data_IF_764856013472
#
_entry.id   IF_764856013472
#
_cell.length_a   1.000
_cell.length_b   1.000
_cell.length_c   1.000
_cell.angle_alpha   90.00
_cell.angle_beta   90.00
_cell.angle_gamma   90.00
#
_symmetry.space_group_name_H-M   'P 1'
#
loop_
_entity.id
_entity.type
_entity.pdbx_description
1 polymer ?
#
# COMPACT_ATOMS: atom_id res chain seq x y z
N UNK A 1 16.73 0.40 3.40
CA UNK A 1 15.55 1.15 3.58
C UNK A 1 14.39 0.18 4.08
N UNK A 2 13.82 0.86 4.82
CA UNK A 2 12.04 0.33 5.35
C UNK A 2 10.99 0.82 4.63
N UNK A 3 9.98 0.10 4.68
CA UNK A 3 8.54 0.53 4.10
C UNK A 3 7.56 0.66 5.32
N UNK A 4 6.76 1.51 5.13
CA UNK A 4 6.05 1.92 6.17
C UNK A 4 4.87 1.49 5.64
N UNK A 5 3.55 0.80 5.80
CA UNK A 5 2.72 0.84 5.47
C UNK A 5 1.24 0.91 5.85
N UNK A 6 0.62 1.95 5.87
CA UNK A 6 -0.32 2.46 6.50
C UNK A 6 -2.09 1.49 6.77
N UNK A 7 -2.11 0.23 7.59
CA UNK A 7 -3.32 -0.36 7.74
C UNK A 7 -4.18 -0.47 8.45
N UNK A 8 -4.16 0.85 9.61
CA UNK A 8 -5.61 1.60 10.43
C UNK A 8 -5.99 1.68 10.17
N UNK A 9 -6.91 1.66 8.94
CA UNK A 9 -8.10 2.19 8.58
C UNK A 9 -9.16 1.68 8.61
N UNK A 10 -10.44 2.14 8.95
CA UNK A 10 -11.66 1.35 8.94
C UNK A 10 -12.28 0.44 7.75
N UNK A 11 -11.90 1.20 6.62
CA UNK A 11 -12.02 0.67 5.32
C UNK A 11 -13.51 0.28 5.29
N UNK A 12 -14.35 1.07 5.66
CA UNK A 12 -15.87 1.17 5.40
C UNK A 12 -16.90 1.38 4.09
N UNK A 13 -15.71 1.64 2.97
CA UNK A 13 -16.38 1.52 1.60
C UNK A 13 -16.39 0.02 1.20
N UNK A 14 -15.86 -0.82 1.75
CA UNK A 14 -16.13 -2.28 0.91
C UNK A 14 -16.64 -3.21 2.47
N UNK A 15 -17.00 -2.55 3.30
CA UNK A 15 -18.24 -3.06 4.69
C UNK A 15 -18.33 -4.79 5.00
N UNK A 16 -18.55 -5.17 3.48
CA UNK A 16 -18.97 -6.55 3.27
C UNK A 16 -17.81 -7.09 3.72
N UNK A 17 -16.30 -7.13 3.08
CA UNK A 17 -15.42 -7.81 3.34
C UNK A 17 -14.53 -7.59 4.92
N UNK A 18 -14.68 -6.20 5.17
CA UNK A 18 -14.11 -5.32 6.69
C UNK A 18 -14.83 -5.73 7.78
N UNK A 19 -16.05 -6.51 7.79
CA UNK A 19 -16.67 -6.90 9.14
C UNK A 19 -16.03 -7.95 9.61
N UNK A 20 -15.56 -8.44 9.61
CA UNK A 20 -14.44 -9.67 9.91
C UNK A 20 -12.99 -9.11 10.44
N UNK A 21 -12.32 -8.70 8.90
CA UNK A 21 -11.12 -8.36 8.79
C UNK A 21 -10.47 -7.06 8.65
N UNK A 22 -9.48 -6.30 8.63
CA UNK A 22 -8.91 -4.86 8.39
C UNK A 22 -8.88 -5.11 6.87
N UNK A 23 -9.19 -4.09 6.09
CA UNK A 23 -9.36 -4.20 4.40
C UNK A 23 -8.16 -4.74 4.27
N UNK A 24 -6.26 -4.04 4.85
CA UNK A 24 -5.03 -5.05 4.26
C UNK A 24 -5.15 -6.41 4.39
N UNK A 25 -6.05 -6.90 5.11
CA UNK A 25 -6.41 -8.44 4.91
C UNK A 25 -7.23 -9.04 4.13
N UNK A 26 -7.48 -8.48 3.11
CA UNK A 26 -8.87 -9.13 2.24
C UNK A 26 -8.12 -9.46 1.23
N UNK A 27 -8.39 -10.60 0.99
CA UNK A 27 -7.90 -11.71 -0.10
C UNK A 27 -7.74 -11.16 -1.57
N UNK A 28 -6.53 -11.46 -1.98
CA UNK A 28 -6.73 -11.52 -3.54
C UNK A 28 -5.93 -13.02 -3.95
N UNK A 29 -6.58 -13.81 -4.93
CA UNK A 29 -5.97 -15.34 -5.00
C UNK A 29 -5.38 -16.13 -3.78
N UNK A 30 -6.24 -15.69 -2.79
CA UNK A 30 -5.92 -16.29 -1.31
C UNK A 30 -4.92 -16.21 -0.27
N UNK A 31 -4.62 -14.59 -0.86
CA UNK A 31 -3.44 -14.33 0.06
C UNK A 31 -4.05 -12.33 0.40
N UNK A 32 -3.35 -12.43 1.51
CA UNK A 32 -3.93 -10.68 2.01
C UNK A 32 -3.18 -9.51 0.75
N UNK A 33 -4.12 -8.62 0.04
CA UNK A 33 -3.66 -7.68 -0.11
C UNK A 33 -2.23 -7.38 -0.24
N UNK A 34 -2.06 -7.00 1.27
CA UNK A 34 -1.04 -6.43 2.49
C UNK A 34 0.18 -7.60 1.64
N UNK A 35 0.43 -8.56 1.35
CA UNK A 35 1.16 -9.41 1.11
C UNK A 35 1.32 -9.25 -0.51
N UNK A 36 0.28 -8.90 -1.38
CA UNK A 36 0.74 -8.49 -2.43
C UNK A 36 1.58 -7.26 -2.51
N UNK A 37 1.51 -6.15 -1.84
CA UNK A 37 1.97 -5.16 -1.42
C UNK A 37 3.79 -4.96 -1.14
N UNK A 38 3.71 -5.87 -0.19
CA UNK A 38 5.01 -5.96 0.66
C UNK A 38 5.95 -7.02 -0.42
N UNK A 39 5.43 -7.93 -1.56
CA UNK A 39 6.17 -8.71 -2.80
C UNK A 39 6.11 -7.80 -3.69
N UNK A 40 5.84 -6.92 -4.41
CA UNK A 40 5.96 -5.77 -5.02
C UNK A 40 7.35 -5.20 -4.44
N UNK A 41 7.39 -4.25 -3.33
CA UNK A 41 8.62 -3.75 -2.51
C UNK A 41 9.94 -4.87 -2.42
N UNK A 42 9.40 -6.37 -2.29
CA UNK A 42 10.61 -7.09 -2.17
C UNK A 42 11.02 -7.91 -3.28
N UNK A 43 10.37 -7.43 -4.64
CA UNK A 43 10.87 -7.42 -6.04
C UNK A 43 12.07 -6.62 -6.37
N UNK A 44 11.96 -5.37 -5.49
CA UNK A 44 13.02 -4.19 -5.61
C UNK A 44 14.01 -4.16 -4.11
N UNK A 45 13.73 -5.69 -3.59
CA UNK A 45 15.08 -5.94 -2.50
C UNK A 45 14.72 -5.00 -1.03
N UNK A 46 13.42 -4.52 -1.26
CA UNK A 46 13.24 -4.22 0.27
C UNK A 46 12.02 -5.23 0.60
N UNK A 47 12.97 -5.36 2.13
CA UNK A 47 12.54 -6.45 3.23
C UNK A 47 12.40 -5.96 4.34
N UNK A 48 12.16 -4.94 4.72
CA UNK A 48 11.87 -4.20 6.33
C UNK A 48 10.71 -3.73 6.22
N UNK A 49 9.85 -3.96 7.29
CA UNK A 49 8.54 -3.31 6.85
C UNK A 49 8.02 -3.33 8.23
N UNK A 50 7.74 -1.60 8.35
CA UNK A 50 6.70 -1.07 9.37
C UNK A 50 5.43 -1.16 9.35
N UNK A 51 4.09 -2.00 9.88
CA UNK A 51 3.09 -2.09 9.55
C UNK A 51 2.29 -1.39 10.84
N UNK A 52 1.56 0.03 10.57
CA UNK A 52 0.77 0.81 11.46
C UNK A 52 -0.05 0.35 11.41
N UNK A 53 -0.77 -0.65 12.43
CA UNK A 53 -2.07 -1.10 12.79
C UNK A 53 -3.05 -0.18 13.32
N UNK A 54 -4.33 -0.89 13.77
CA UNK A 54 -5.39 -0.17 13.83
C UNK A 54 -6.27 -0.96 13.49
N UNK A 55 -7.81 -0.12 13.95
CA UNK A 55 -8.94 -1.18 13.42
C UNK A 55 -8.54 -2.80 13.04
N UNK A 56 -9.05 -3.69 13.95
CA UNK A 56 -8.95 -4.68 14.16
C UNK A 56 -7.28 -5.35 13.67
N UNK A 57 -6.05 -4.52 14.40
CA UNK A 57 -5.09 -4.66 14.28
C UNK A 57 -4.40 -6.18 14.28
N UNK A 58 -5.34 -6.64 15.21
CA UNK A 58 -4.64 -8.32 15.86
C UNK A 58 -5.23 -9.20 14.56
N UNK A 59 -5.83 -9.43 13.89
CA UNK A 59 -6.00 -10.05 12.80
C UNK A 59 -5.01 -9.78 11.63
N UNK A 60 -4.13 -8.81 11.65
CA UNK A 60 -2.87 -8.96 10.98
C UNK A 60 -1.61 -9.20 11.70
N UNK A 61 -1.66 -8.86 13.11
CA UNK A 61 -0.22 -9.95 14.29
C UNK A 61 -0.13 -10.97 13.64
N UNK A 62 -2.01 -11.90 14.18
CA UNK A 62 -2.26 -13.23 14.33
C UNK A 62 -1.37 -13.61 12.60
N UNK A 63 -2.27 -13.07 11.70
CA UNK A 63 -1.17 -13.57 10.34
C UNK A 63 0.17 -14.20 10.22
N UNK A 64 0.66 -12.84 10.61
CA UNK A 64 2.74 -12.84 10.68
C UNK A 64 2.88 -13.33 11.80
N UNK A 65 2.41 -13.44 13.20
CA UNK A 65 2.52 -14.79 14.45
C UNK A 65 2.14 -15.88 13.74
N UNK A 66 1.43 -16.40 12.64
CA UNK A 66 1.30 -17.74 11.84
C UNK A 66 1.94 -18.10 10.76
N UNK A 67 2.50 -17.00 10.16
CA UNK A 67 3.35 -16.94 9.09
C UNK A 67 3.51 -18.38 8.13
N UNK A 68 4.92 -18.79 9.22
CA UNK A 68 5.66 -20.10 8.73
C UNK A 68 3.90 -21.47 8.77
N UNK A 69 3.03 -21.57 9.39
CA UNK A 69 2.05 -22.82 9.53
C UNK A 69 1.72 -22.08 8.09
N UNK A 70 1.13 -21.60 7.42
CA UNK A 70 0.85 -21.35 5.70
C UNK A 70 1.63 -21.16 5.03
N UNK A 71 3.07 -21.02 4.98
CA UNK A 71 4.20 -21.34 4.35
C UNK A 71 5.28 -22.28 4.39
N UNK A 72 4.71 -23.33 5.06
CA UNK A 72 5.76 -24.65 5.39
C UNK A 72 4.58 -25.60 5.47
N UNK A 73 5.35 -26.85 4.89
CA UNK A 73 4.53 -28.23 5.55
C UNK A 73 5.74 -28.79 6.94
N UNK A 74 4.31 -28.75 7.36
CA UNK A 74 4.46 -29.23 9.14
C UNK A 74 4.18 -30.25 9.54
N UNK A 75 4.53 -31.43 10.38
CA UNK A 75 4.21 -32.13 11.15
C UNK A 75 4.09 -31.89 12.65
N UNK A 76 3.27 -32.27 12.95
CA UNK A 76 2.51 -32.10 14.41
C UNK A 76 2.40 -33.27 15.37
N UNK A 77 3.64 -33.80 15.78
CA UNK A 77 3.52 -34.82 17.10
C UNK A 77 2.62 -34.70 18.20
N UNK A 78 1.52 -34.77 18.02
CA UNK A 78 0.20 -34.58 19.52
C UNK A 78 0.74 -35.32 20.58
N UNK A 79 1.26 -36.29 20.58
CA UNK A 79 1.97 -37.57 21.78
C UNK A 79 2.76 -36.93 22.55
N UNK A 80 3.90 -36.10 21.78
CA UNK A 80 5.13 -35.53 22.00
C UNK A 80 5.19 -34.10 22.47
N UNK A 81 4.22 -33.33 21.94
CA UNK A 81 3.78 -31.81 21.59
C UNK A 81 5.13 -31.50 20.94
N UNK A 82 5.43 -31.85 19.71
CA UNK A 82 6.48 -31.33 18.46
C UNK A 82 6.36 -30.85 17.66
N UNK A 83 6.53 -30.05 17.18
CA UNK A 83 6.57 -29.18 15.78
C UNK A 83 7.66 -29.55 15.21
N UNK A 84 7.79 -29.80 14.03
CA UNK A 84 8.72 -30.05 12.78
C UNK A 84 8.34 -29.64 11.43
N UNK A 85 9.04 -28.19 11.02
CA UNK A 85 8.80 -27.96 10.13
C UNK A 85 9.87 -28.35 8.63
N UNK A 86 9.40 -29.20 7.52
CA UNK A 86 10.09 -29.83 6.91
C UNK A 86 10.48 -28.47 5.73
N UNK A 87 9.40 -27.87 4.98
CA UNK A 87 9.87 -27.10 3.96
C UNK A 87 9.51 -25.83 4.03
N UNK A 88 10.19 -24.74 3.85
CA UNK A 88 10.18 -22.94 4.23
C UNK A 88 10.09 -22.56 3.07
N UNK A 89 9.06 -22.00 2.96
CA UNK A 89 8.50 -20.97 1.75
C UNK A 89 8.29 -19.46 1.87
N UNK A 90 8.48 -19.22 3.21
CA UNK A 90 8.57 -18.06 3.72
C UNK A 90 9.03 -16.84 2.99
N UNK A 91 8.71 -15.99 2.91
CA UNK A 91 9.70 -14.83 2.48
C UNK A 91 11.08 -14.29 3.42
N UNK A 92 12.07 -13.25 2.95
CA UNK A 92 12.50 -13.29 3.94
C UNK A 92 12.44 -11.71 4.33
N UNK A 93 11.43 -11.67 5.36
CA UNK A 93 11.08 -10.71 5.52
C UNK A 93 11.14 -9.65 6.80
N UNK A 94 11.24 -9.35 7.55
CA UNK A 94 11.29 -8.35 8.69
C UNK A 94 10.35 -7.71 9.18
N UNK A 95 9.68 -7.61 10.06
CA UNK A 95 7.72 -7.32 9.96
C UNK A 95 8.05 -6.86 11.43
N UNK A 96 7.81 -5.70 11.54
CA UNK A 96 6.93 -4.63 12.98
C UNK A 96 5.95 -4.29 12.70
N UNK A 97 5.05 -5.02 13.78
CA UNK A 97 3.51 -4.69 13.83
C UNK A 97 3.83 -3.93 15.03
N UNK A 98 3.29 -2.26 14.69
CA UNK A 98 3.00 -1.31 15.29
C UNK A 98 1.45 -1.02 15.88
N UNK A 99 0.93 -0.80 17.00
CA UNK A 99 -0.60 -0.34 17.29
C UNK A 99 -0.51 1.14 17.26
N UNK A 100 -1.08 1.56 16.00
CA UNK A 100 -0.88 3.45 16.07
C UNK A 100 -2.53 3.51 16.33
N UNK A 101 -3.45 3.11 17.04
CA UNK A 101 -4.16 3.27 17.39
C UNK A 101 -5.54 3.64 16.61
N UNK A 102 -6.96 3.43 17.02
CA UNK A 102 -8.00 3.49 16.00
C UNK A 102 -8.27 4.53 15.37
N UNK A 103 -8.06 5.60 16.22
CA UNK A 103 -9.13 6.96 15.50
C UNK A 103 -7.23 7.76 15.18
N UNK A 104 -6.39 6.92 15.03
CA UNK A 104 -5.53 8.15 14.28
C UNK A 104 -5.15 8.47 13.18
N UNK A 105 -5.26 9.25 12.98
CA UNK A 105 -4.92 9.62 10.98
C UNK A 105 -3.97 9.31 10.39
N UNK A 106 -3.66 9.27 8.78
CA UNK A 106 -2.46 8.44 8.57
C UNK A 106 -1.23 9.34 8.74
N UNK A 107 -1.27 10.41 9.07
CA UNK A 107 0.22 11.34 9.57
C UNK A 107 0.25 11.10 10.60
N UNK A 108 -0.25 11.21 11.51
CA UNK A 108 -0.18 10.73 13.32
C UNK A 108 0.12 9.18 13.02
N UNK A 109 -0.47 8.20 12.25
CA UNK A 109 -0.01 6.69 12.46
C UNK A 109 1.82 7.10 11.85
N UNK A 110 1.89 7.90 10.96
CA UNK A 110 3.42 7.96 10.57
C UNK A 110 4.44 8.60 11.80
N UNK A 111 3.83 9.05 12.61
CA UNK A 111 4.39 10.28 13.52
C UNK A 111 4.45 8.75 14.57
N UNK A 112 3.83 8.10 14.96
CA UNK A 112 3.75 7.77 16.16
C UNK A 112 4.90 6.04 15.35
N UNK A 113 5.51 5.64 14.37
CA UNK A 113 6.50 4.63 13.83
C UNK A 113 8.10 5.81 13.38
N UNK A 114 7.87 7.14 13.99
CA UNK A 114 8.91 7.97 13.42
C UNK A 114 10.68 7.14 14.13
N UNK A 115 10.12 6.40 15.43
CA UNK A 115 11.65 6.17 15.58
C UNK A 115 12.47 4.69 15.03
N UNK A 116 11.09 4.30 14.04
CA UNK A 116 11.39 2.79 13.65
C UNK A 116 12.34 3.40 12.18
N UNK A 117 12.21 5.04 11.51
CA UNK A 117 12.79 5.54 10.24
C UNK A 117 13.41 6.69 10.45
N UNK A 118 13.96 7.07 11.71
CA UNK A 118 14.63 8.21 11.53
C UNK A 118 15.82 8.09 11.30
N UNK A 119 16.93 6.94 11.60
CA UNK A 119 18.05 6.27 11.19
C UNK A 119 18.24 6.30 9.82
N UNK A 120 17.04 6.29 8.70
CA UNK A 120 17.06 5.74 7.79
C UNK A 120 17.78 7.06 6.91
N UNK A 121 18.31 6.87 5.74
CA UNK A 121 18.41 7.70 4.72
C UNK A 121 17.66 8.14 4.30
N UNK A 122 16.49 7.43 3.83
CA UNK A 122 15.00 7.62 3.05
C UNK A 122 14.11 6.11 3.82
N UNK A 123 13.08 6.42 3.21
CA UNK A 123 12.11 5.27 3.64
C UNK A 123 10.84 5.42 2.22
N UNK A 124 10.53 3.86 2.33
CA UNK A 124 9.17 4.45 1.71
C UNK A 124 7.91 3.84 2.55
N UNK A 125 6.97 4.96 1.75
CA UNK A 125 5.69 5.01 2.68
C UNK A 125 4.51 4.39 2.09
N UNK A 126 3.57 3.70 1.98
CA UNK A 126 2.78 3.28 1.15
C UNK A 126 0.92 2.96 2.14
N UNK A 127 0.24 3.27 1.34
CA UNK A 127 -1.39 2.33 1.61
C UNK A 127 -1.45 1.34 1.74
N UNK A 128 -2.03 1.02 2.54
CA UNK A 128 -2.20 -0.98 2.55
C UNK A 128 -3.31 -1.59 2.05
N UNK A 129 -4.07 -1.07 0.65
CA UNK A 129 -5.44 -1.18 0.38
C UNK A 129 -5.13 -0.73 -1.51
N UNK A 130 -3.80 -0.60 -2.04
CA UNK A 130 -3.61 -0.20 -3.56
C UNK A 130 -1.98 -1.35 -3.83
N UNK A 131 -2.63 -1.66 -5.38
CA UNK A 131 -1.55 -2.36 -6.00
C UNK A 131 -1.10 -1.73 -7.23
N UNK A 132 0.43 -1.75 -7.95
CA UNK A 132 0.77 -1.14 -8.39
C UNK A 132 2.12 -2.07 -9.28
N UNK A 133 2.28 -1.75 -10.41
CA UNK A 133 3.14 -2.47 -10.44
C UNK A 133 4.60 -1.02 -11.03
N UNK A 134 4.51 0.29 -9.99
CA UNK A 134 5.07 0.83 -10.29
C UNK A 134 6.77 0.44 -9.78
N UNK A 135 7.76 0.93 -11.11
CA UNK A 135 9.50 0.19 -10.52
C UNK A 135 9.63 1.18 -9.48
N UNK A 136 9.97 0.65 -7.58
CA UNK A 136 10.25 1.29 -6.39
C UNK A 136 11.82 1.61 -6.60
N UNK A 137 12.61 0.56 -7.58
CA UNK A 137 13.89 1.16 -7.51
C UNK A 137 13.76 2.75 -8.46
N UNK A 138 13.25 2.84 -9.31
CA UNK A 138 13.57 4.09 -10.33
C UNK A 138 12.54 5.07 -9.56
N UNK A 139 11.59 4.81 -8.34
CA UNK A 139 10.92 5.95 -7.86
C UNK A 139 12.20 6.19 -6.74
N UNK A 140 13.00 5.55 -5.98
CA UNK A 140 14.02 5.98 -5.31
C UNK A 140 15.16 6.21 -5.64
N UNK A 141 15.42 6.26 -6.87
CA UNK A 141 16.71 7.08 -7.70
C UNK A 141 15.99 8.24 -8.14
N UNK A 142 14.80 8.39 -8.43
CA UNK A 142 14.27 9.36 -8.85
C UNK A 142 14.14 10.17 -7.77
N UNK A 143 14.50 10.09 -6.62
CA UNK A 143 13.77 10.67 -5.12
C UNK A 143 15.17 11.08 -4.87
N UNK A 144 16.30 10.26 -4.82
CA UNK A 144 17.36 10.86 -4.52
C UNK A 144 18.31 11.83 -5.56
N UNK A 145 17.68 11.91 -6.94
CA UNK A 145 18.39 12.60 -7.80
C UNK A 145 17.32 14.17 -7.18
N UNK A 146 16.02 14.13 -6.68
CA UNK A 146 15.53 15.62 -6.51
C UNK A 146 15.91 16.43 -5.70
N UNK A 147 16.49 15.75 -4.66
CA UNK A 147 16.79 16.24 -3.67
C UNK A 147 15.85 16.71 -2.29
N UNK A 148 14.70 16.39 -2.55
CA UNK A 148 13.35 16.87 -1.75
C UNK A 148 13.13 15.70 -0.88
N UNK A 149 12.65 16.27 0.08
CA UNK A 149 12.14 15.44 1.30
C UNK A 149 11.07 14.53 1.13
N UNK A 150 10.19 15.16 0.01
CA UNK A 150 9.13 13.74 0.04
C UNK A 150 9.00 13.79 -1.69
N UNK A 151 8.71 12.80 -2.15
CA UNK A 151 8.12 12.33 -3.29
C UNK A 151 7.31 11.15 -3.43
N UNK A 152 5.93 11.46 -4.03
CA UNK A 152 4.96 10.87 -4.37
C UNK A 152 4.50 9.87 -5.74
N UNK A 153 4.26 9.03 -6.07
CA UNK A 153 3.93 8.72 -7.39
C UNK A 153 2.63 8.97 -7.46
N UNK A 154 2.43 10.05 -8.94
CA UNK A 154 1.79 10.54 -9.18
C UNK A 154 0.85 9.46 -10.46
N UNK A 155 0.02 9.48 -10.60
CA UNK A 155 -1.35 8.43 -11.54
C UNK A 155 -1.96 8.76 -12.12
N UNK A 156 -2.83 8.49 -13.31
CA UNK A 156 -4.18 8.50 -14.00
C UNK A 156 -4.90 7.49 -13.45
N UNK A 157 -6.49 7.76 -12.44
CA UNK A 157 -6.86 7.03 -11.97
C UNK A 157 -7.62 6.38 -13.00
N UNK A 158 -7.60 4.48 -12.30
CA UNK A 158 -8.84 4.15 -13.44
C UNK A 158 -10.36 4.89 -14.03
N UNK A 159 -10.79 4.76 -14.95
CA UNK A 159 -11.76 5.71 -15.34
C UNK A 159 -13.29 4.62 -14.49
N UNK A 160 -13.91 5.52 -14.10
CA UNK A 160 -14.94 4.56 -13.48
C UNK A 160 -16.07 4.54 -14.20
N UNK A 161 -16.52 5.58 -15.15
CA UNK A 161 -18.04 6.70 -16.13
C UNK A 161 -17.27 6.41 -17.53
N UNK A 162 -18.53 6.42 -18.17
CA UNK A 162 -18.14 6.52 -19.54
C UNK A 162 -18.28 8.12 -19.70
N UNK A 163 -17.12 8.66 -20.55
CA UNK A 163 -16.60 10.06 -20.92
C UNK A 163 -17.59 10.45 -22.09
N UNK A 164 -18.29 11.45 -22.29
CA UNK A 164 -19.08 12.12 -23.08
C UNK A 164 -18.54 13.55 -23.62
N UNK A 165 -18.20 13.46 -25.37
CA UNK A 165 -17.90 14.42 -26.09
C UNK A 165 -19.32 15.14 -26.25
N UNK A 166 -19.87 16.43 -25.84
CA UNK A 166 -20.70 16.64 -26.31
C UNK A 166 -20.60 18.03 -26.96
N UNK A 167 -21.56 18.28 -28.11
CA UNK A 167 -21.76 19.68 -28.65
C UNK A 167 -23.09 20.21 -28.00
N UNK A 168 -23.78 21.16 -27.65
CA UNK A 168 -24.99 21.17 -26.69
C UNK A 168 -25.57 20.00 -26.33
N UNK A 169 -26.72 19.75 -26.97
CA UNK A 169 -27.30 17.94 -26.25
C UNK A 169 -26.91 17.47 -27.17
N UNK A 170 -26.22 17.27 -28.00
CA UNK A 170 -25.64 15.84 -29.14
C UNK A 170 -24.37 15.74 -28.31
N UNK A 171 -24.35 14.57 -28.14
CA UNK A 171 -23.19 13.58 -28.26
C UNK A 171 -22.41 13.09 -29.69
N UNK A 172 -21.12 13.82 -29.67
CA UNK A 172 -19.99 13.59 -30.61
C UNK A 172 -19.43 12.22 -30.33
N UNK A 173 -18.82 12.12 -29.05
CA UNK A 173 -18.43 10.81 -29.15
C UNK A 173 -18.73 10.23 -27.94
N UNK A 174 -18.95 9.13 -27.42
CA UNK A 174 -18.69 8.09 -26.38
C UNK A 174 -17.83 7.13 -26.08
N UNK A 175 -16.93 7.39 -24.68
CA UNK A 175 -15.82 6.59 -24.59
C UNK A 175 -16.26 5.81 -23.30
N UNK A 176 -16.24 4.61 -23.52
CA UNK A 176 -16.58 3.86 -22.06
C UNK A 176 -15.41 3.61 -21.10
N UNK A 177 -15.05 4.18 -20.03
CA UNK A 177 -14.21 4.11 -18.94
C UNK A 177 -12.66 4.75 -19.24
N UNK A 178 -12.53 5.93 -20.05
CA UNK A 178 -11.67 6.43 -20.30
C UNK A 178 -10.57 6.67 -19.30
N UNK A 179 -9.45 6.39 -19.35
CA UNK A 179 -8.13 6.68 -18.41
C UNK A 179 -8.46 7.78 -18.06
N UNK A 180 -9.25 8.66 -17.07
CA UNK A 180 -9.19 9.87 -16.44
C UNK A 180 -9.58 10.92 -17.43
N UNK A 181 -9.87 12.23 -16.76
CA UNK A 181 -9.51 13.63 -17.69
C UNK A 181 -8.33 13.96 -18.55
N UNK A 182 -6.88 13.18 -17.64
CA UNK A 182 -5.81 13.75 -17.92
C UNK A 182 -5.14 14.16 -16.35
N UNK A 183 -6.15 14.31 -15.38
CA UNK A 183 -5.32 14.76 -14.29
C UNK A 183 -4.35 13.96 -13.68
N UNK A 184 -3.39 13.85 -12.96
CA UNK A 184 -2.77 13.02 -11.88
C UNK A 184 -2.93 12.79 -11.16
N UNK A 185 -3.30 12.10 -10.00
CA UNK A 185 -3.46 11.83 -8.78
C UNK A 185 -2.88 11.30 -7.70
N UNK A 186 -2.56 11.59 -6.63
CA UNK A 186 -1.92 10.74 -5.63
C UNK A 186 -1.94 9.27 -5.66
N UNK A 187 -0.96 8.78 -6.33
CA UNK A 187 -1.18 7.01 -6.25
C UNK A 187 -0.79 6.82 -4.94
N UNK A 188 -0.55 6.74 -3.65
CA UNK A 188 0.25 6.63 -2.85
C UNK A 188 2.03 6.39 -3.41
N UNK A 189 2.52 5.11 -2.41
CA UNK A 189 4.08 4.75 -3.02
C UNK A 189 4.70 5.99 -2.97
N UNK A 190 4.95 6.48 -1.77
CA UNK A 190 5.81 7.56 -1.50
C UNK A 190 7.36 6.83 -1.00
N UNK A 191 8.30 8.02 -1.42
CA UNK A 191 9.56 7.68 -0.93
C UNK A 191 9.93 9.29 -0.53
N UNK A 192 10.04 9.36 1.22
CA UNK A 192 10.66 10.12 2.23
C UNK A 192 11.48 9.94 2.72
N UNK A 193 12.15 11.71 3.24
CA UNK A 193 13.53 11.59 4.58
C UNK A 193 12.69 11.90 5.35
N UNK A 194 13.72 11.41 6.62
CA UNK A 194 13.02 11.30 7.91
C UNK A 194 12.54 12.66 8.63
N UNK A 195 13.23 13.86 7.64
CA UNK A 195 12.70 15.18 8.06
C UNK A 195 11.31 15.14 8.04
N UNK A 196 10.40 14.67 6.70
CA UNK A 196 9.09 14.93 7.08
C UNK A 196 8.45 14.48 8.10
N UNK A 197 8.75 13.30 9.56
CA UNK A 197 8.15 13.57 10.44
C UNK A 197 8.30 14.86 11.48
N UNK A 198 8.67 16.12 10.50
CA UNK A 198 8.88 17.83 11.25
C UNK A 198 7.36 18.40 10.96
N UNK A 199 6.54 17.84 9.94
CA UNK A 199 5.28 18.39 9.63
C UNK A 199 4.41 17.57 9.91
N UNK A 200 4.64 16.28 11.60
CA UNK A 200 3.50 15.66 11.45
C UNK A 200 2.97 16.38 13.21
N UNK A 201 2.17 16.89 13.30
CA UNK A 201 1.48 17.81 14.24
C UNK A 201 1.25 16.68 15.67
N UNK A 202 0.25 15.83 15.66
CA UNK A 202 -0.53 14.86 16.21
C UNK A 202 -0.85 13.69 15.81
N UNK A 203 -1.67 12.98 16.59
CA UNK A 203 -2.60 11.56 15.99
C UNK A 203 -3.71 12.42 15.23
N UNK A 204 -4.30 13.81 14.67
CA UNK A 204 -4.93 13.92 14.13
C UNK A 204 -4.86 14.50 12.65
N UNK A 205 -3.28 14.46 12.61
CA UNK A 205 -2.58 14.96 11.34
C UNK A 205 -2.96 13.77 10.32
N UNK A 206 -3.65 14.74 9.10
CA UNK A 206 -4.11 13.61 7.51
C UNK A 206 -2.61 14.14 6.73
N UNK A 207 -1.98 13.05 6.39
CA UNK A 207 -0.63 13.71 5.72
C UNK A 207 -1.22 14.18 4.65
N UNK A 208 -2.15 13.32 3.43
CA UNK A 208 -2.89 13.73 2.17
C UNK A 208 -3.13 15.64 2.27
N UNK A 209 -3.02 16.39 3.62
CA UNK A 209 -3.22 17.86 3.78
C UNK A 209 -2.16 18.41 3.82
N UNK A 210 -2.55 19.26 5.36
CA UNK A 210 -1.09 20.23 6.02
C UNK A 210 0.19 19.83 5.61
N UNK A 211 0.41 18.36 6.14
CA UNK A 211 2.06 18.08 5.48
C UNK A 211 2.46 18.33 4.04
N UNK A 212 1.22 17.60 2.74
CA UNK A 212 1.50 17.38 2.16
C UNK A 212 1.64 19.02 1.05
N UNK A 213 0.92 19.24 1.25
CA UNK A 213 0.49 21.09 1.38
C UNK A 213 1.95 22.08 1.10
N UNK A 214 2.28 22.31 2.76
CA UNK A 214 3.38 22.36 2.82
C UNK A 214 4.76 22.12 2.49
N UNK A 215 4.77 20.54 2.16
CA UNK A 215 6.26 20.31 1.28
C UNK A 215 5.61 20.78 0.35
N UNK A 216 4.55 20.66 -0.55
CA UNK A 216 4.40 21.35 -1.88
C UNK A 216 5.34 23.18 -1.89
N UNK A 217 4.42 23.82 -1.40
CA UNK A 217 4.78 25.02 -0.87
C UNK A 217 5.82 25.80 -0.57
N UNK A 218 7.12 24.71 -0.08
CA UNK A 218 8.21 24.85 0.36
C UNK A 218 9.15 24.29 -0.92
N UNK A 219 8.52 23.56 -1.49
CA UNK A 219 9.32 22.87 -2.95
C UNK A 219 9.91 21.76 -2.45
N UNK A 220 9.75 21.27 -1.63
CA UNK A 220 10.16 19.72 -0.88
C UNK A 220 9.39 18.60 -1.07
N UNK A 221 8.46 18.44 -1.77
CA UNK A 221 7.40 17.84 -2.95
C UNK A 221 7.63 17.30 -4.23
N UNK A 222 7.94 16.60 -4.81
CA UNK A 222 8.61 15.85 -6.18
C UNK A 222 7.21 14.47 -6.83
N UNK A 223 6.96 14.74 -7.85
CA UNK A 223 6.10 13.82 -8.24
C UNK A 223 6.72 12.94 -9.33
N UNK A 224 6.71 11.72 -9.06
CA UNK A 224 6.89 10.58 -9.72
C UNK A 224 5.83 10.16 -10.82
N UNK A 225 6.48 10.24 -12.01
CA UNK A 225 4.89 9.72 -13.24
C UNK A 225 4.70 8.47 -13.46
N UNK A 226 3.90 7.91 -13.27
CA UNK A 226 3.68 6.69 -13.51
C UNK A 226 2.46 6.36 -14.20
N UNK A 227 2.88 5.46 -15.59
CA UNK A 227 2.02 5.69 -16.26
C UNK A 227 1.34 3.76 -16.69
N UNK A 228 1.71 2.75 -15.37
CA UNK A 228 1.37 1.96 -15.82
C UNK A 228 -0.03 1.34 -14.97
N UNK A 229 -0.08 0.22 -14.81
CA UNK A 229 -1.11 -0.08 -13.33
C UNK A 229 -1.11 0.29 -12.28
N UNK A 230 -2.62 0.80 -12.01
CA UNK A 230 -2.60 1.05 -10.39
C UNK A 230 -4.17 0.80 -10.23
N UNK A 231 -4.09 0.36 -9.00
CA UNK A 231 -5.72 -0.13 -8.46
C UNK A 231 -5.95 0.05 -7.33
N UNK A 232 -6.18 0.80 -6.78
CA UNK A 232 -7.14 0.89 -5.28
C UNK A 232 -8.57 -0.25 -5.09
N UNK A 233 -8.15 -0.69 -4.07
CA UNK A 233 -9.48 -1.98 -3.83
C UNK A 233 -10.17 -1.58 -2.97
N UNK A 234 -11.04 -0.14 -2.90
CA UNK A 234 -12.15 0.69 -2.02
C UNK A 234 -13.46 -0.37 -2.45
N UNK A 235 -13.75 -0.68 -3.23
CA UNK A 235 -15.22 -1.43 -3.42
C UNK A 235 -15.33 -2.83 -3.66
N UNK A 236 -15.76 -3.29 -3.48
CA UNK A 236 -16.52 -4.85 -3.96
C UNK A 236 -15.96 -4.97 -5.39
N UNK A 237 -16.56 -4.38 -6.20
CA UNK A 237 -16.02 -4.27 -7.55
C UNK A 237 -14.55 -4.48 -7.66
N UNK A 238 -13.76 -3.64 -7.03
CA UNK A 238 -12.16 -3.38 -7.04
C UNK A 238 -11.66 -5.06 -7.00
N UNK A 239 -12.52 -5.29 -6.04
CA UNK A 239 -11.72 -6.91 -5.49
C UNK A 239 -11.86 -7.53 -6.42
N UNK A 240 -13.05 -7.39 -6.75
CA UNK A 240 -13.33 -8.90 -7.79
C UNK A 240 -12.68 -8.74 -9.07
N UNK A 241 -12.47 -7.13 -9.50
CA UNK A 241 -11.51 -6.90 -10.79
C UNK A 241 -9.83 -7.43 -10.61
N UNK A 242 -9.86 -7.24 -9.54
CA UNK A 242 -8.32 -7.82 -9.26
C UNK A 242 -8.11 -9.27 -8.85
N UNK A 243 -8.94 -10.02 -8.16
CA UNK A 243 -9.12 -11.17 -8.00
C UNK A 243 -9.37 -11.76 -9.64
N UNK A 244 -9.96 -11.29 -10.95
CA UNK A 244 -10.13 -11.88 -12.19
C UNK A 244 -8.64 -11.61 -12.47
N UNK A 245 -7.67 -10.73 -12.31
CA UNK A 245 -6.68 -10.18 -13.19
C UNK A 245 -5.61 -11.42 -12.47
N UNK A 246 -5.83 -11.63 -11.12
CA UNK A 246 -4.92 -12.93 -10.48
C UNK A 246 -5.26 -13.92 -11.22
N UNK A 247 -6.32 -14.39 -11.33
CA UNK A 247 -6.73 -15.86 -11.78
C UNK A 247 -6.73 -16.17 -13.00
N UNK A 248 -6.48 -15.04 -13.78
CA UNK A 248 -6.13 -15.03 -15.18
C UNK A 248 -4.30 -14.98 -15.55
N UNK A 249 -3.68 -14.67 -14.43
CA UNK A 249 -2.71 -14.80 -14.77
C UNK A 249 -1.92 -13.72 -15.44
N UNK A 250 -3.06 -12.36 -15.48
CA UNK A 250 -2.64 -11.31 -16.19
C UNK A 250 -2.93 -9.96 -15.11
N UNK A 251 -2.42 -10.65 -13.73
CA UNK A 251 -1.80 -9.39 -12.43
C UNK A 251 -0.34 -8.67 -12.98
N UNK A 252 -1.11 -7.49 -13.50
CA UNK A 252 -0.08 -6.96 -13.81
C UNK A 252 1.40 -5.93 -12.54
N UNK A 253 0.69 -6.05 -11.00
CA UNK A 253 1.23 -5.77 -10.21
C UNK A 253 2.27 -7.00 -9.61
N UNK A 254 1.85 -7.93 -10.46
CA UNK A 254 2.51 -9.46 -10.03
C UNK A 254 4.36 -9.45 -10.66
N UNK A 255 5.16 -8.78 -10.43
CA UNK A 255 6.61 -7.79 -10.62
C UNK A 255 7.48 -9.00 -10.17
N UNK A 256 7.12 -10.10 -9.31
CA UNK A 256 7.87 -10.97 -8.97
C UNK A 256 7.96 -12.34 -10.09
N UNK A 257 8.42 -13.57 -9.42
CA UNK A 257 8.72 -14.79 -10.29
C UNK A 257 7.79 -15.50 -9.30
#
# INVERSE_FOLDING_TARGET
MKTVILAGGLGTRISEETSTRPKPMVEIGGKPILWHIMKTYSAHGIHDFVICCGYKGYVIKEYFANYFLHMSDITFDMQNNKMEVHQRYAEPWKVTLVDTGDDTMTGGRLKRVADHVKDEEAFCLTYGDGVSDVNITDLVTFHKAQKVKATLTATIPPGRFGALDMNGNKVNSFREKPKGDGAMINGGFFVLSPQVIEYLADDKTVWEREPLERLAEEGDLAAFQHNGFWQPMDTLRDKMHLEELWQSGKAPWKVWS
#
